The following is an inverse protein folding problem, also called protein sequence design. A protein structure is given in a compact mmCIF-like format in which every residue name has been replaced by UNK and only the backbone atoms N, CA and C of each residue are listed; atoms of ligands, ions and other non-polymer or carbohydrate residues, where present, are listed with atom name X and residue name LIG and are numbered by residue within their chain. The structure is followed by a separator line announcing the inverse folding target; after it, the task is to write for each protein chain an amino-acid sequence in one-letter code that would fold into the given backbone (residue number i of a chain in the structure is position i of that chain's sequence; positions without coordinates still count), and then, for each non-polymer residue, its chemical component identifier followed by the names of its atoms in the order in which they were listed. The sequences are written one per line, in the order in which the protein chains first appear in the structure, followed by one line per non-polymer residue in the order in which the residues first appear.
data_IF_330519593351
#
_entry.id   IF_330519593351
#
_cell.length_a   1.000
_cell.length_b   1.000
_cell.length_c   1.000
_cell.angle_alpha   90.00
_cell.angle_beta   90.00
_cell.angle_gamma   90.00
#
_symmetry.space_group_name_H-M   'P 1'
#
loop_
_entity.id
_entity.type
_entity.pdbx_description
1 polymer ?
#
# COMPACT_ATOMS: atom_id res chain seq x y z
N UNK A 1 18.04 19.84 18.43
CA UNK A 1 16.14 20.00 18.19
C UNK A 1 16.31 19.71 16.85
N UNK A 2 14.96 18.58 16.33
CA UNK A 2 14.94 18.31 15.43
C UNK A 2 13.37 19.57 15.00
N UNK A 3 13.69 20.40 13.52
CA UNK A 3 12.76 21.06 13.55
C UNK A 3 11.36 20.54 13.18
N UNK A 4 10.34 21.00 13.59
CA UNK A 4 9.22 20.29 13.45
C UNK A 4 8.77 20.28 12.30
N UNK A 5 8.90 21.72 11.25
CA UNK A 5 9.13 21.35 9.91
C UNK A 5 9.03 20.07 9.51
N UNK A 6 10.33 19.69 9.49
CA UNK A 6 11.32 18.06 9.07
C UNK A 6 10.73 16.99 9.57
N UNK A 7 10.39 16.98 10.76
CA UNK A 7 9.48 15.81 11.12
C UNK A 7 7.79 15.31 10.43
N UNK A 8 7.53 16.86 10.06
CA UNK A 8 5.96 16.90 9.48
C UNK A 8 6.27 16.53 7.97
N UNK A 9 7.48 16.56 7.38
CA UNK A 9 7.73 16.20 6.30
C UNK A 9 7.96 14.74 6.09
N UNK A 10 9.05 14.49 6.60
CA UNK A 10 9.34 12.84 6.87
C UNK A 10 8.38 12.16 7.00
N UNK A 11 7.22 12.20 8.25
CA UNK A 11 6.22 11.85 8.35
C UNK A 11 5.07 11.89 7.66
N UNK A 12 4.78 12.80 6.19
CA UNK A 12 3.75 13.08 5.56
C UNK A 12 4.33 11.53 4.33
N UNK A 13 5.98 11.89 4.30
CA UNK A 13 6.76 11.13 3.26
C UNK A 13 5.86 9.35 3.67
N UNK A 14 6.55 8.94 4.71
CA UNK A 14 6.05 7.51 5.24
C UNK A 14 4.19 7.62 5.24
N UNK A 15 3.62 8.49 5.73
CA UNK A 15 2.15 8.29 5.23
C UNK A 15 1.94 8.31 3.86
N UNK A 16 2.24 8.74 3.12
CA UNK A 16 2.51 8.34 1.12
C UNK A 16 2.66 6.77 0.64
N UNK A 17 4.20 6.29 1.35
CA UNK A 17 4.46 5.37 1.20
C UNK A 17 3.71 4.00 1.78
N UNK A 18 3.37 4.20 2.76
CA UNK A 18 2.03 3.08 3.98
C UNK A 18 1.04 3.16 2.87
N UNK A 19 0.40 4.65 2.34
CA UNK A 19 -1.25 4.30 1.64
C UNK A 19 -0.90 3.43 0.42
N UNK A 20 0.28 3.91 -0.61
CA UNK A 20 0.50 3.70 -1.45
C UNK A 20 0.87 1.51 -1.45
N UNK A 21 1.66 1.25 -0.76
CA UNK A 21 1.53 0.10 -0.44
C UNK A 21 0.51 -0.33 0.54
N UNK A 22 -0.85 0.34 1.20
CA UNK A 22 -1.97 -0.49 1.12
C UNK A 22 -3.00 -0.32 0.17
N UNK A 23 -2.78 0.45 -1.05
CA UNK A 23 -4.09 0.28 -2.11
C UNK A 23 -3.36 -0.78 -3.04
N UNK A 24 -1.89 -1.29 -2.74
CA UNK A 24 -1.50 -2.33 -3.85
C UNK A 24 -1.68 -3.59 -3.14
N UNK A 25 -1.86 -3.80 -1.77
CA UNK A 25 -1.78 -4.85 -0.93
C UNK A 25 -2.85 -4.94 -0.76
N UNK A 26 -4.00 -4.29 -0.87
CA UNK A 26 -5.74 -4.27 -0.97
C UNK A 26 -5.88 -5.31 -2.00
N UNK A 27 -5.23 -4.92 -3.18
CA UNK A 27 -5.60 -5.43 -4.52
C UNK A 27 -5.22 -7.08 -4.36
N UNK A 28 -4.23 -7.26 -3.85
CA UNK A 28 -3.40 -8.69 -3.92
C UNK A 28 -4.36 -9.18 -2.62
N UNK A 29 -5.06 -8.67 -1.67
CA UNK A 29 -5.70 -9.59 -1.00
C UNK A 29 -7.46 -9.71 -1.90
N UNK A 30 -7.99 -8.86 -2.57
CA UNK A 30 -9.12 -8.89 -3.58
C UNK A 30 -8.78 -10.31 -4.42
N UNK A 31 -7.74 -10.17 -5.23
CA UNK A 31 -7.31 -11.00 -6.18
C UNK A 31 -6.88 -12.71 -5.29
N UNK A 32 -6.87 -12.84 -4.01
CA UNK A 32 -6.16 -14.10 -2.91
C UNK A 32 -5.18 -14.05 -3.22
N UNK A 33 -3.75 -13.28 -3.61
CA UNK A 33 -2.42 -13.74 -3.92
C UNK A 33 -2.03 -13.24 -1.90
N UNK A 34 -2.78 -12.49 -1.56
CA UNK A 34 -2.15 -11.89 -0.38
C UNK A 34 -3.47 -12.37 1.29
N UNK A 35 -2.36 -12.46 2.35
CA UNK A 35 -3.12 -12.50 3.21
C UNK A 35 -3.79 -11.26 4.43
N UNK A 36 -4.64 -12.02 4.21
CA UNK A 36 -5.90 -10.35 4.78
C UNK A 36 -5.13 -9.86 6.27
N UNK A 37 -4.32 -10.49 6.87
CA UNK A 37 -3.28 -9.95 7.94
C UNK A 37 -2.26 -9.06 7.76
N UNK A 38 -1.98 -8.59 6.43
CA UNK A 38 -0.86 -7.84 5.53
C UNK A 38 -1.72 -7.08 5.26
N UNK A 39 -2.68 -6.78 5.12
CA UNK A 39 -3.36 -5.79 4.88
C UNK A 39 -4.00 -4.84 5.79
N UNK A 40 -4.37 -5.36 7.10
CA UNK A 40 -4.28 -5.20 8.33
C UNK A 40 -3.37 -3.99 9.01
N UNK A 41 -1.99 -4.62 8.51
CA UNK A 41 -0.74 -3.90 9.36
C UNK A 41 -0.06 -2.91 8.52
N UNK A 42 -0.86 -2.83 7.39
CA UNK A 42 -0.68 -1.83 6.30
C UNK A 42 -1.26 -0.02 6.79
N UNK A 43 -2.93 -1.46 6.82
CA UNK A 43 -4.03 -0.14 6.95
C UNK A 43 -3.83 0.45 8.59
N UNK A 44 -3.14 -0.02 9.58
CA UNK A 44 -2.59 0.21 11.04
C UNK A 44 -1.73 1.45 10.94
N UNK A 45 -0.60 1.13 10.04
CA UNK A 45 0.81 2.12 10.10
C UNK A 45 -0.33 3.33 9.44
N UNK A 46 -0.61 3.74 7.79
CA UNK A 46 -1.40 4.42 7.60
C UNK A 46 -2.10 5.30 8.29
N UNK A 47 -3.22 4.68 9.19
CA UNK A 47 -4.21 5.28 10.13
C UNK A 47 -3.26 5.66 11.16
N UNK A 48 -1.84 5.14 12.07
CA UNK A 48 -1.25 5.79 12.70
C UNK A 48 -0.63 6.98 12.13
N UNK A 49 -0.09 6.95 10.82
CA UNK A 49 1.28 8.21 10.43
C UNK A 49 -0.08 9.59 10.02
N UNK A 50 -1.50 9.06 9.99
CA UNK A 50 -1.93 10.16 9.46
C UNK A 50 -2.67 10.83 10.75
N UNK A 51 -2.90 10.05 12.42
CA UNK A 51 -3.33 10.41 13.20
C UNK A 51 -2.17 11.51 13.82
N UNK A 52 -0.79 10.70 13.80
CA UNK A 52 0.42 11.27 14.28
C UNK A 52 0.48 12.87 13.77
N UNK A 53 0.28 12.60 12.36
CA UNK A 53 0.08 14.26 11.50
C UNK A 53 -1.07 14.99 12.07
N UNK A 54 -2.40 14.57 12.47
CA UNK A 54 -3.16 15.34 12.90
C UNK A 54 -3.19 16.13 14.28
N UNK A 55 -2.53 15.02 15.38
CA UNK A 55 -2.91 15.03 16.91
C UNK A 55 -1.64 16.23 17.46
N UNK A 56 -1.03 16.63 16.82
CA UNK A 56 -0.17 17.78 17.49
C UNK A 56 0.07 19.22 16.62
N UNK A 57 -0.76 19.35 15.73
CA UNK A 57 -1.35 20.96 15.07
C UNK A 57 -2.46 20.93 14.52
N UNK A 58 -2.82 22.54 14.30
CA UNK A 58 -4.10 22.76 13.92
C UNK A 58 -4.11 21.95 12.50
N UNK A 59 -5.16 21.68 11.58
CA UNK A 59 -5.25 21.15 10.45
C UNK A 59 -4.74 22.57 9.13
N UNK A 60 -3.63 22.27 9.15
CA UNK A 60 -2.96 23.88 8.27
C UNK A 60 -2.90 23.04 6.97
N UNK A 61 -2.85 23.96 5.85
CA UNK A 61 -3.10 23.57 4.30
C UNK A 61 -1.91 22.62 4.08
N UNK A 62 -0.53 22.26 5.03
CA UNK A 62 0.01 21.14 4.83
C UNK A 62 -0.50 19.61 4.97
N UNK A 63 -1.38 19.32 5.72
CA UNK A 63 -2.07 18.40 6.56
C UNK A 63 -3.00 18.00 5.07
N UNK A 64 -3.50 19.68 5.18
CA UNK A 64 -4.34 18.78 3.91
C UNK A 64 -3.83 18.36 2.52
N UNK A 65 -2.95 18.60 2.50
CA UNK A 65 -2.03 18.53 0.99
C UNK A 65 -1.49 17.01 1.12
N UNK A 66 -0.81 16.83 2.42
CA UNK A 66 -0.65 15.33 2.91
C UNK A 66 -1.39 14.19 2.63
N UNK A 67 -2.63 14.72 3.40
CA UNK A 67 -4.03 13.98 3.01
C UNK A 67 -4.49 13.62 1.23
N UNK A 68 -4.44 14.74 1.04
CA UNK A 68 -4.75 14.44 -0.91
C UNK A 68 -3.87 13.58 -1.48
N UNK A 69 -2.33 13.57 -1.15
CA UNK A 69 -1.21 13.20 -1.73
C UNK A 69 -1.39 11.55 -1.67
N UNK A 70 -1.81 11.23 0.14
CA UNK A 70 -1.53 10.22 0.14
C UNK A 70 -2.83 8.97 -0.35
N UNK A 71 -4.24 10.03 -0.67
CA UNK A 71 -5.46 9.62 -1.31
C UNK A 71 -5.18 9.12 -2.57
N UNK A 72 -4.30 10.27 -3.50
CA UNK A 72 -3.88 10.04 -4.34
C UNK A 72 -2.93 9.08 -4.56
N UNK A 73 -2.14 8.59 -3.76
CA UNK A 73 -0.91 7.17 -4.08
C UNK A 73 -1.05 6.38 -3.56
N UNK A 74 -2.90 5.97 -3.02
CA UNK A 74 -3.73 4.82 -2.47
C UNK A 74 -4.30 4.80 -3.57
N UNK A 75 -4.73 5.14 -4.66
CA UNK A 75 -5.28 4.91 -6.09
C UNK A 75 -4.41 4.68 -6.76
N UNK A 76 -3.20 5.46 -6.95
CA UNK A 76 -2.29 4.77 -7.92
C UNK A 76 -2.11 3.68 -7.01
N UNK A 77 -1.54 3.29 -6.27
CA UNK A 77 -0.92 1.65 -5.38
C UNK A 77 -2.20 0.84 -6.19
N UNK A 78 -3.23 1.05 -6.21
CA UNK A 78 -4.90 0.26 -6.32
C UNK A 78 -4.45 0.17 -7.81
N UNK A 79 -4.84 0.93 -8.63
CA UNK A 79 -4.54 0.54 -10.06
C UNK A 79 -4.13 0.26 -10.47
N UNK A 80 -2.37 0.43 -10.17
CA UNK A 80 -1.11 0.11 -10.49
C UNK A 80 -1.53 -1.60 -10.21
N UNK A 81 -1.49 -2.21 -9.13
CA UNK A 81 -1.96 -3.54 -8.40
C UNK A 81 -3.17 -4.49 -9.32
N UNK A 82 -4.19 -3.36 -9.89
CA UNK A 82 -5.15 -3.92 -10.34
C UNK A 82 -4.84 -4.50 -12.06
N UNK A 83 -4.06 -3.76 -12.76
CA UNK A 83 -3.46 -3.96 -14.08
C UNK A 83 -2.53 -4.71 -13.71
N UNK A 84 -1.87 -5.22 -12.57
CA UNK A 84 -0.96 -6.17 -12.61
C UNK A 84 -1.51 -7.50 -13.31
N UNK A 85 -0.88 -7.95 -14.24
CA UNK A 85 -1.70 -9.47 -14.96
C UNK A 85 -1.10 -10.60 -13.56
N UNK A 86 -1.94 -11.48 -13.40
CA UNK A 86 -1.52 -12.80 -12.29
C UNK A 86 -0.40 -13.46 -12.66
N UNK A 87 0.40 -13.67 -12.20
CA UNK A 87 1.69 -14.43 -12.36
C UNK A 87 1.19 -16.14 -13.21
N UNK A 88 1.71 -15.49 -14.21
CA UNK A 88 2.22 -16.73 -14.97
C UNK A 88 2.43 -18.53 -14.41
N UNK A 89 1.31 -19.25 -14.29
CA UNK A 89 1.34 -20.54 -13.75
C UNK A 89 2.05 -21.24 -14.75
N UNK A 90 3.95 -21.10 -14.39
CA UNK A 90 4.33 -21.57 -15.41
C UNK A 90 4.73 -23.70 -14.06
N UNK A 91 3.76 -23.72 -13.54
CA UNK A 91 3.30 -25.10 -13.67
C UNK A 91 3.17 -26.09 -14.41
N UNK A 92 2.58 -25.73 -15.37
CA UNK A 92 2.35 -26.40 -16.33
C UNK A 92 3.39 -26.39 -17.49
N UNK A 93 4.29 -25.50 -17.57
CA UNK A 93 5.61 -26.04 -18.25
C UNK A 93 6.53 -25.75 -18.07
N UNK A 94 6.20 -26.28 -16.28
CA UNK A 94 8.00 -26.96 -15.81
C UNK A 94 7.29 -28.61 -15.45
N UNK A 95 6.49 -28.46 -15.19
CA UNK A 95 5.58 -30.67 -15.00
C UNK A 95 4.77 -30.63 -16.17
N UNK A 96 5.00 -31.24 -17.12
CA UNK A 96 3.83 -31.77 -18.22
C UNK A 96 3.03 -32.78 -17.37
N UNK A 97 1.78 -33.10 -17.76
CA UNK A 97 1.06 -34.11 -17.52
C UNK A 97 1.98 -35.74 -17.77
N UNK A 98 1.92 -36.14 -16.95
CA UNK A 98 2.88 -37.57 -16.90
C UNK A 98 1.87 -38.46 -18.23
N UNK A 99 2.59 -38.19 -19.32
CA UNK A 99 1.89 -39.25 -20.27
C UNK A 99 1.49 -40.49 -19.69
N UNK A 100 0.63 -41.50 -19.93
CA UNK A 100 0.01 -42.72 -19.64
C UNK A 100 1.04 -43.90 -20.35
N UNK A 101 1.73 -44.28 -19.78
CA UNK A 101 2.77 -45.32 -19.88
C UNK A 101 1.63 -46.40 -20.78
N UNK A 102 2.06 -46.84 -22.10
CA UNK A 102 0.92 -48.08 -22.50
C UNK A 102 1.43 -49.45 -21.50
#
# INVERSE_FOLDING_TARGET
MVSTEFLRGFLGLLALACSYMLGRTLVGVRKGQLKLSRLYGWLIRTVLCMLALSFRHPVDGLSMMIWGLALAAFGVGFWQASHQKPPEDLTNEIFPPEEPRP
#
